data_IF_358513155999
#
_entry.id   IF_358513155999
#
_cell.length_a   1.000
_cell.length_b   1.000
_cell.length_c   1.000
_cell.angle_alpha   90.00
_cell.angle_beta   90.00
_cell.angle_gamma   90.00
#
_symmetry.space_group_name_H-M   'P 1'
#
loop_
_entity.id
_entity.type
_entity.pdbx_description
1 polymer ?
#
# COMPACT_ATOMS: atom_id res chain seq x y z
N UNK A 1 -57.62 -12.33 -49.97
CA UNK A 1 -56.43 -13.27 -49.26
C UNK A 1 -55.37 -12.38 -48.79
N UNK A 2 -55.17 -11.80 -47.33
CA UNK A 2 -54.22 -11.18 -46.98
C UNK A 2 -53.27 -11.70 -46.32
N UNK A 3 -52.02 -11.55 -46.97
CA UNK A 3 -50.68 -12.22 -46.12
C UNK A 3 -50.64 -10.92 -45.03
N UNK A 4 -50.53 -11.38 -43.80
CA UNK A 4 -50.39 -10.71 -42.81
C UNK A 4 -48.27 -11.32 -42.16
N UNK A 5 -47.73 -10.23 -42.69
CA UNK A 5 -45.93 -10.52 -42.56
C UNK A 5 -45.78 -10.51 -41.39
N UNK A 6 -45.25 -11.69 -40.37
CA UNK A 6 -44.52 -11.66 -38.77
C UNK A 6 -43.47 -10.51 -39.32
N UNK A 7 -43.32 -9.82 -38.83
CA UNK A 7 -41.76 -9.19 -38.53
C UNK A 7 -41.38 -9.81 -37.51
N UNK A 8 -40.18 -10.54 -37.32
CA UNK A 8 -39.56 -11.05 -35.73
C UNK A 8 -38.74 -10.07 -35.83
N UNK A 9 -38.89 -9.01 -34.44
CA UNK A 9 -37.74 -8.08 -33.92
C UNK A 9 -37.02 -8.62 -32.96
N UNK A 10 -35.95 -9.16 -33.74
CA UNK A 10 -34.56 -9.77 -32.34
C UNK A 10 -33.82 -8.91 -31.62
N UNK A 11 -34.94 -9.14 -30.61
CA UNK A 11 -34.09 -7.96 -29.57
C UNK A 11 -32.78 -8.37 -28.73
N UNK A 12 -31.78 -7.91 -29.46
CA UNK A 12 -29.61 -8.45 -28.92
C UNK A 12 -30.22 -7.76 -27.74
N UNK A 13 -30.38 -8.22 -27.09
CA UNK A 13 -29.66 -8.06 -25.62
C UNK A 13 -27.79 -7.98 -25.53
N UNK A 14 -27.59 -6.97 -25.78
CA UNK A 14 -26.20 -6.65 -25.66
C UNK A 14 -26.01 -6.85 -23.66
N UNK A 15 -25.35 -7.31 -23.10
CA UNK A 15 -25.09 -7.47 -22.00
C UNK A 15 -23.62 -6.82 -21.81
N UNK A 16 -24.03 -5.18 -22.18
CA UNK A 16 -22.61 -4.83 -21.34
C UNK A 16 -22.30 -4.87 -19.77
N UNK A 17 -21.57 -6.36 -19.49
CA UNK A 17 -20.99 -6.02 -18.46
C UNK A 17 -19.80 -4.95 -18.23
N UNK A 18 -20.58 -3.73 -17.82
CA UNK A 18 -19.47 -2.83 -17.17
C UNK A 18 -19.58 -3.33 -15.71
N UNK A 19 -18.02 -3.70 -15.76
CA UNK A 19 -17.25 -3.78 -14.59
C UNK A 19 -17.66 -2.95 -13.68
N UNK A 20 -18.49 -2.52 -12.85
CA UNK A 20 -18.79 -1.87 -11.69
C UNK A 20 -17.10 -1.85 -11.02
N UNK A 21 -16.18 -0.51 -11.75
CA UNK A 21 -15.14 -0.04 -10.90
C UNK A 21 -16.29 0.50 -8.94
N UNK A 22 -15.47 -0.39 -8.45
CA UNK A 22 -15.84 -0.10 -7.32
C UNK A 22 -15.49 1.17 -7.05
N UNK A 23 -16.34 2.06 -6.79
CA UNK A 23 -15.79 3.80 -5.82
C UNK A 23 -14.59 3.61 -4.52
N UNK A 24 -14.45 2.11 -4.30
CA UNK A 24 -13.67 1.85 -3.03
C UNK A 24 -12.17 2.04 -3.76
N UNK A 25 -11.47 2.09 -5.05
CA UNK A 25 -10.15 2.13 -5.43
C UNK A 25 -9.57 3.37 -6.02
N UNK A 26 -10.32 4.70 -5.84
CA UNK A 26 -9.87 5.86 -6.40
C UNK A 26 -8.58 5.79 -6.16
N UNK A 27 -7.97 6.38 -6.96
CA UNK A 27 -6.24 6.69 -6.70
C UNK A 27 -5.53 5.09 -6.77
N UNK A 28 -5.45 4.07 -6.24
CA UNK A 28 -4.72 3.00 -6.09
C UNK A 28 -4.80 2.09 -7.66
N UNK A 29 -3.22 1.75 -7.84
CA UNK A 29 -3.39 0.96 -9.86
C UNK A 29 -3.09 -0.50 -8.94
N UNK A 30 -3.18 -1.44 -9.32
CA UNK A 30 -2.87 -2.87 -9.63
C UNK A 30 -1.27 -2.85 -9.62
N UNK A 31 -0.22 -3.48 -8.33
CA UNK A 31 0.78 -3.36 -8.08
C UNK A 31 1.60 -4.09 -9.46
N UNK A 32 0.86 -5.26 -10.03
CA UNK A 32 1.26 -6.28 -11.12
C UNK A 32 1.63 -4.97 -12.30
N UNK A 33 0.47 -4.32 -12.27
CA UNK A 33 0.70 -3.15 -13.92
C UNK A 33 1.56 -2.28 -13.63
N UNK A 34 1.60 -1.54 -12.13
CA UNK A 34 3.02 -0.91 -12.41
C UNK A 34 4.16 -1.09 -12.39
N UNK A 35 4.11 -2.87 -11.54
CA UNK A 35 5.49 -3.69 -12.01
C UNK A 35 6.05 -3.68 -13.50
N UNK A 36 5.19 -3.81 -14.18
CA UNK A 36 4.97 -4.44 -15.57
C UNK A 36 5.47 -3.08 -16.29
N UNK A 37 5.11 -1.66 -16.00
CA UNK A 37 5.38 -0.70 -16.25
C UNK A 37 6.89 0.14 -16.43
N UNK A 38 7.46 -0.74 -15.54
CA UNK A 38 8.55 -0.71 -15.13
C UNK A 38 9.60 -0.03 -16.68
N UNK A 39 10.82 1.20 -16.29
CA UNK A 39 11.91 0.35 -17.48
C UNK A 39 12.88 0.18 -17.06
N UNK A 40 13.85 -0.58 -17.77
CA UNK A 40 15.27 -1.29 -17.53
C UNK A 40 16.07 -0.39 -16.64
N UNK A 41 15.90 1.01 -16.91
CA UNK A 41 16.66 1.94 -15.75
C UNK A 41 16.33 2.11 -14.54
N UNK A 42 14.67 1.72 -14.38
CA UNK A 42 14.38 2.83 -12.81
C UNK A 42 14.36 1.27 -11.80
N UNK A 43 14.25 2.10 -10.57
CA UNK A 43 14.21 0.62 -9.20
C UNK A 43 12.87 1.41 -8.42
N UNK A 44 12.40 0.17 -8.12
CA UNK A 44 10.90 0.39 -7.30
C UNK A 44 11.17 -0.09 -6.32
N UNK A 45 10.60 1.04 -5.19
CA UNK A 45 10.31 0.04 -3.69
C UNK A 45 8.98 0.46 -3.32
N UNK A 46 8.63 -0.87 -3.23
CA UNK A 46 7.65 -1.03 -2.70
C UNK A 46 6.91 -1.22 -1.70
N UNK A 47 6.79 0.26 -0.73
CA UNK A 47 6.64 0.28 0.83
C UNK A 47 5.13 -0.08 1.07
N UNK A 48 5.04 -0.88 1.30
CA UNK A 48 3.41 -1.98 1.72
C UNK A 48 2.96 -2.28 3.53
N UNK A 49 1.61 -2.30 4.05
CA UNK A 49 1.16 -2.71 4.39
C UNK A 49 1.15 -3.75 4.81
N UNK A 50 1.35 -4.45 5.96
CA UNK A 50 1.69 -6.12 5.86
C UNK A 50 0.61 -6.79 5.53
N UNK A 51 0.74 -7.80 5.68
CA UNK A 51 -0.44 -8.84 5.04
C UNK A 51 -1.89 -9.23 6.63
N UNK A 52 -2.87 -9.49 5.80
CA UNK A 52 -3.95 -9.65 7.39
C UNK A 52 -3.13 -10.67 8.05
N UNK A 53 -3.36 -10.18 9.53
CA UNK A 53 -3.32 -10.64 10.58
C UNK A 53 -4.24 -11.17 11.71
N UNK A 54 -4.14 -11.60 12.54
CA UNK A 54 -4.95 -11.85 13.70
C UNK A 54 -5.30 -11.68 14.44
N UNK A 55 -5.84 -11.51 15.74
CA UNK A 55 -5.96 -10.48 16.98
C UNK A 55 -4.98 -10.14 18.18
N UNK A 56 -3.60 -10.65 17.48
CA UNK A 56 -2.53 -10.07 18.77
C UNK A 56 -2.14 -8.91 18.10
N UNK A 57 -1.86 -7.97 18.75
CA UNK A 57 -1.77 -6.80 18.30
C UNK A 57 -0.23 -6.62 18.46
N UNK A 58 0.47 -6.98 19.52
CA UNK A 58 1.71 -7.54 19.88
C UNK A 58 2.73 -7.16 18.80
N UNK A 59 3.81 -6.91 19.00
CA UNK A 59 5.08 -7.39 18.25
C UNK A 59 4.80 -8.45 17.81
N UNK A 60 5.03 -9.35 18.80
CA UNK A 60 4.66 -10.71 18.42
C UNK A 60 3.63 -11.29 17.27
N UNK A 61 2.44 -10.75 17.22
CA UNK A 61 1.61 -10.93 16.49
C UNK A 61 1.78 -11.01 15.15
N UNK A 62 0.85 -12.28 14.35
CA UNK A 62 1.47 -13.03 12.88
C UNK A 62 0.33 -12.78 12.14
N UNK A 63 0.50 -13.17 11.12
CA UNK A 63 -0.36 -13.45 9.84
C UNK A 63 -1.28 -14.49 10.00
N UNK A 64 -2.28 -14.18 9.37
CA UNK A 64 -3.39 -15.26 9.37
C UNK A 64 -2.78 -16.04 8.11
N UNK A 65 -3.54 -17.57 7.88
CA UNK A 65 -3.17 -17.97 6.93
C UNK A 65 -3.32 -17.26 5.82
N UNK A 66 -4.96 -16.75 5.25
CA UNK A 66 -5.11 -15.79 4.45
C UNK A 66 -4.37 -14.93 4.26
N UNK A 67 -3.58 -14.07 5.13
CA UNK A 67 -2.84 -12.94 4.88
C UNK A 67 -1.13 -13.71 4.36
N UNK A 68 -0.61 -14.92 4.67
CA UNK A 68 0.13 -15.50 4.22
C UNK A 68 0.43 -15.85 3.00
N UNK A 69 -1.15 -16.27 2.37
CA UNK A 69 -1.55 -17.00 0.99
C UNK A 69 -1.59 -15.53 -0.01
N UNK A 70 -2.32 -14.37 0.60
CA UNK A 70 -2.09 -13.19 -0.42
C UNK A 70 -0.79 -12.46 -0.12
N UNK A 71 -0.06 -12.80 0.92
CA UNK A 71 1.44 -12.33 0.68
C UNK A 71 2.04 -12.40 -0.22
N UNK A 72 1.87 -14.43 -0.89
CA UNK A 72 2.65 -14.84 -1.81
C UNK A 72 1.96 -14.57 -3.16
N UNK A 73 0.50 -14.62 -3.03
CA UNK A 73 0.02 -13.74 -4.66
C UNK A 73 0.44 -12.20 -4.88
N UNK A 74 1.21 -11.51 -3.91
CA UNK A 74 1.52 -10.48 -4.76
C UNK A 74 2.90 -10.87 -4.41
N UNK A 75 3.64 -11.83 -4.42
CA UNK A 75 4.97 -11.82 -4.60
C UNK A 75 5.10 -12.74 -6.25
N UNK A 76 3.80 -13.66 -6.84
CA UNK A 76 3.80 -14.10 -7.89
C UNK A 76 3.49 -12.55 -8.76
N UNK A 77 2.79 -11.72 -8.47
CA UNK A 77 2.39 -10.53 -9.11
C UNK A 77 3.71 -9.97 -9.78
N UNK A 78 4.73 -9.80 -9.30
CA UNK A 78 6.07 -8.77 -9.17
C UNK A 78 7.10 -9.69 -9.24
N UNK A 79 6.66 -10.96 -9.95
CA UNK A 79 8.29 -12.21 -10.23
C UNK A 79 8.73 -11.86 -11.67
N UNK A 80 9.95 -11.57 -11.76
CA UNK A 80 10.65 -11.70 -13.00
C UNK A 80 11.74 -12.14 -13.01
N UNK A 81 12.14 -13.29 -12.12
CA UNK A 81 13.61 -13.75 -11.66
C UNK A 81 14.73 -13.11 -11.01
N UNK A 82 14.61 -11.69 -11.10
CA UNK A 82 15.45 -10.99 -10.30
C UNK A 82 15.46 -11.31 -9.12
N UNK A 83 16.65 -10.98 -7.65
CA UNK A 83 16.62 -11.01 -6.83
C UNK A 83 15.92 -9.62 -6.16
N UNK A 84 14.87 -9.70 -5.45
CA UNK A 84 14.38 -8.16 -4.67
C UNK A 84 15.01 -8.37 -3.27
N UNK A 85 15.13 -7.08 -3.09
CA UNK A 85 15.69 -6.47 -1.91
C UNK A 85 14.45 -6.63 -1.01
N UNK A 86 14.37 -7.01 0.84
CA UNK A 86 13.43 -6.91 1.53
C UNK A 86 13.93 -6.10 2.53
N UNK A 87 13.09 -4.99 3.38
CA UNK A 87 12.86 -4.64 4.48
C UNK A 87 11.93 -4.63 5.09
N UNK A 88 11.64 -4.68 6.61
CA UNK A 88 10.95 -4.82 7.40
C UNK A 88 10.76 -4.15 9.00
N UNK A 89 9.74 -4.01 9.55
CA UNK A 89 9.79 -3.39 10.40
C UNK A 89 10.16 -4.30 12.03
N UNK A 90 10.24 -3.85 13.14
CA UNK A 90 10.70 -4.69 14.29
C UNK A 90 9.45 -5.81 14.69
N UNK A 91 8.52 -5.98 13.57
CA UNK A 91 7.34 -6.64 14.26
C UNK A 91 7.39 -8.34 12.96
N UNK A 92 7.01 -9.13 13.97
CA UNK A 92 6.69 -10.34 13.56
C UNK A 92 5.53 -10.39 11.84
N UNK A 93 4.58 -10.05 12.12
CA UNK A 93 3.58 -9.72 10.36
C UNK A 93 4.27 -8.70 9.61
N UNK A 94 5.25 -8.43 9.82
CA UNK A 94 5.93 -7.35 8.57
C UNK A 94 7.22 -8.33 8.25
N UNK A 95 7.82 -9.11 9.13
CA UNK A 95 8.69 -10.30 8.50
C UNK A 95 8.07 -11.50 7.33
N UNK A 96 7.10 -11.68 8.25
CA UNK A 96 6.10 -12.86 7.67
C UNK A 96 6.06 -11.90 6.31
N UNK A 97 4.88 -10.91 5.88
CA UNK A 97 4.69 -10.56 4.73
C UNK A 97 5.86 -10.68 4.00
N UNK A 98 6.91 -9.62 4.47
CA UNK A 98 8.31 -10.08 3.62
C UNK A 98 8.26 -11.33 2.77
N UNK A 99 8.46 -12.58 4.09
CA UNK A 99 9.05 -13.66 3.60
C UNK A 99 7.71 -14.55 2.92
N UNK A 100 6.76 -14.09 3.10
CA UNK A 100 5.76 -14.57 2.22
C UNK A 100 6.08 -14.34 0.54
N UNK A 101 6.41 -13.10 0.57
CA UNK A 101 6.15 -12.22 -0.76
C UNK A 101 7.64 -12.52 -1.23
N UNK A 102 8.42 -13.29 -0.89
CA UNK A 102 9.56 -13.73 -1.34
C UNK A 102 9.55 -14.94 -1.58
N UNK A 103 8.90 -15.98 -1.50
CA UNK A 103 8.15 -17.29 -1.57
C UNK A 103 7.74 -17.27 -2.47
N UNK A 104 6.27 -16.55 -2.81
CA UNK A 104 5.69 -15.97 -4.04
C UNK A 104 6.61 -15.63 -5.37
N UNK A 105 7.64 -14.47 -4.62
CA UNK A 105 8.95 -14.04 -6.01
C UNK A 105 9.58 -15.42 -6.51
N UNK A 106 9.71 -16.58 -5.70
CA UNK A 106 10.65 -17.42 -5.63
C UNK A 106 12.00 -16.94 -5.43
N UNK A 107 12.39 -15.68 -4.73
CA UNK A 107 13.47 -15.24 -4.10
C UNK A 107 13.99 -16.26 -2.67
N UNK A 108 15.37 -16.37 -2.74
CA UNK A 108 15.84 -16.65 -1.26
C UNK A 108 15.39 -15.03 -0.45
N UNK A 109 14.97 -15.40 0.98
CA UNK A 109 14.69 -14.49 1.91
C UNK A 109 16.06 -13.90 2.23
N UNK A 110 16.19 -12.94 2.08
CA UNK A 110 17.21 -12.20 2.63
C UNK A 110 16.72 -10.78 2.77
N UNK A 111 17.08 -10.53 4.10
CA UNK A 111 15.88 -9.36 4.81
C UNK A 111 16.88 -8.50 5.90
N UNK A 112 16.23 -7.52 6.12
CA UNK A 112 16.70 -6.33 7.21
C UNK A 112 15.80 -6.11 7.88
N UNK A 113 16.01 -5.91 9.04
CA UNK A 113 14.89 -4.71 9.97
C UNK A 113 15.07 -3.04 10.11
N UNK A 114 14.57 -2.53 9.57
CA UNK A 114 14.67 -0.80 9.32
C UNK A 114 13.53 -0.26 10.81
N UNK A 115 14.64 0.67 11.62
CA UNK A 115 13.83 1.09 12.27
C UNK A 115 12.77 2.40 11.68
N UNK A 116 13.19 2.68 10.56
CA UNK A 116 12.16 4.05 9.77
C UNK A 116 11.00 2.98 9.24
N UNK A 117 10.36 1.93 9.12
CA UNK A 117 9.24 1.43 8.87
C UNK A 117 8.33 0.80 10.52
N UNK A 118 8.71 1.40 11.21
CA UNK A 118 8.02 1.23 12.32
C UNK A 118 6.71 2.42 11.98
N UNK A 119 5.71 2.13 13.04
CA UNK A 119 4.11 2.59 12.27
C UNK A 119 4.04 3.77 13.14
N UNK A 120 5.29 4.40 14.04
CA UNK A 120 5.33 5.41 14.62
C UNK A 120 5.80 6.75 14.26
N UNK A 121 6.54 6.94 13.21
CA UNK A 121 7.49 7.07 12.39
C UNK A 121 6.79 8.84 11.94
N UNK A 122 5.63 9.03 12.18
CA UNK A 122 5.34 10.17 11.80
C UNK A 122 4.43 10.98 13.05
N UNK A 123 4.18 10.06 14.43
CA UNK A 123 3.76 10.35 16.01
C UNK A 123 5.12 11.37 16.59
N UNK A 124 4.97 12.28 16.90
CA UNK A 124 5.84 13.34 17.62
C UNK A 124 5.64 13.13 18.97
N UNK A 125 4.68 12.79 19.63
CA UNK A 125 4.59 13.01 21.04
C UNK A 125 3.40 11.68 21.54
N UNK A 126 3.44 10.25 21.88
CA UNK A 126 2.76 9.39 21.91
C UNK A 126 1.69 9.34 23.24
N UNK A 127 2.87 9.89 24.48
CA UNK A 127 1.87 10.37 25.36
C UNK A 127 0.56 11.58 25.43
N UNK A 128 1.24 12.68 24.68
CA UNK A 128 0.46 13.55 24.02
C UNK A 128 -1.39 13.47 22.97
N UNK A 129 -0.43 12.28 22.24
CA UNK A 129 -1.81 11.37 21.15
C UNK A 129 -2.55 10.37 22.22
N UNK A 130 -2.14 9.77 23.11
CA UNK A 130 -3.11 8.97 24.25
C UNK A 130 -3.81 10.09 24.85
N UNK A 131 -3.45 10.99 25.66
CA UNK A 131 -4.03 11.86 26.75
C UNK A 131 -4.89 12.62 25.62
N UNK A 132 -4.85 12.83 24.24
CA UNK A 132 -5.85 13.47 24.18
C UNK A 132 -6.90 12.82 22.91
N UNK A 133 -6.50 11.70 23.11
CA UNK A 133 -7.41 10.61 22.38
C UNK A 133 -7.44 10.36 21.08
N UNK A 134 -6.09 10.92 20.23
CA UNK A 134 -5.49 10.71 19.06
C UNK A 134 -5.29 9.85 18.43
N UNK A 135 -5.01 8.52 18.97
CA UNK A 135 -4.81 7.19 18.81
C UNK A 135 -5.70 6.57 18.19
N UNK A 136 -6.12 7.21 16.98
CA UNK A 136 -6.84 6.44 16.38
C UNK A 136 -7.19 6.52 14.51
N UNK A 137 -7.81 5.69 13.94
CA UNK A 137 -7.66 6.17 12.66
C UNK A 137 -8.48 7.47 11.61
N UNK A 138 -9.68 7.71 12.47
CA UNK A 138 -10.02 9.24 12.61
C UNK A 138 -9.46 10.32 12.55
N UNK A 139 -8.82 10.44 13.66
CA UNK A 139 -7.95 11.47 13.57
C UNK A 139 -6.45 11.57 12.88
N UNK A 140 -5.85 10.34 13.19
CA UNK A 140 -4.58 10.43 11.89
C UNK A 140 -5.27 10.57 10.32
N UNK A 141 -5.99 10.09 9.63
CA UNK A 141 -7.01 10.44 8.40
C UNK A 141 -7.07 11.93 8.46
N UNK A 142 -8.02 12.58 9.33
CA UNK A 142 -8.37 14.10 9.26
C UNK A 142 -6.23 14.82 9.62
N UNK A 143 -5.71 13.94 10.43
CA UNK A 143 -4.37 15.41 10.27
C UNK A 143 -3.51 15.08 9.22
N UNK A 144 -3.83 14.12 8.33
CA UNK A 144 -3.02 13.91 6.88
C UNK A 144 -3.62 14.22 5.17
N UNK A 145 -4.98 15.12 5.92
CA UNK A 145 -5.52 15.65 5.33
C UNK A 145 -5.48 16.90 5.28
N UNK A 146 -5.60 17.33 6.11
CA UNK A 146 -6.01 18.29 6.93
C UNK A 146 -4.97 19.73 8.08
N UNK A 147 -3.92 19.05 8.45
CA UNK A 147 -2.82 19.32 9.15
C UNK A 147 -3.91 19.38 10.67
N UNK A 148 -3.20 20.52 11.64
CA UNK A 148 -3.47 19.96 12.85
C UNK A 148 -2.65 19.30 13.71
N UNK A 149 -2.74 19.37 15.43
CA UNK A 149 -2.37 18.33 16.22
C UNK A 149 -1.02 18.18 16.40
N UNK A 150 -0.57 19.23 15.94
CA UNK A 150 0.86 19.59 16.25
C UNK A 150 2.04 19.10 17.17
N UNK A 151 0.82 19.11 18.34
CA UNK A 151 1.55 18.60 19.61
C UNK A 151 1.90 17.09 19.39
N UNK A 152 1.36 16.18 18.81
CA UNK A 152 1.32 14.90 18.71
C UNK A 152 1.88 14.75 17.70
N UNK A 153 1.53 14.84 16.51
CA UNK A 153 1.97 15.07 15.17
C UNK A 153 3.00 15.67 14.36
N UNK A 154 4.11 15.20 13.61
CA UNK A 154 5.16 15.81 12.90
C UNK A 154 4.03 16.34 11.56
N UNK A 155 4.80 17.31 10.66
CA UNK A 155 4.09 17.73 9.58
C UNK A 155 4.25 16.93 8.56
N UNK A 156 3.32 16.54 7.72
CA UNK A 156 3.18 15.31 7.11
C UNK A 156 4.02 15.58 5.81
N UNK A 157 3.85 16.77 5.20
CA UNK A 157 5.13 17.03 4.08
C UNK A 157 6.70 16.59 4.10
N UNK A 158 7.17 18.01 5.66
CA UNK A 158 8.36 17.56 5.83
C UNK A 158 9.15 16.22 6.24
N UNK A 159 8.15 15.46 7.49
CA UNK A 159 8.34 14.10 7.58
C UNK A 159 8.45 13.32 6.59
N UNK A 160 7.56 13.02 5.50
CA UNK A 160 7.30 12.54 4.82
C UNK A 160 8.82 12.65 3.58
N UNK A 161 9.12 13.87 3.47
CA UNK A 161 10.56 14.35 2.51
C UNK A 161 11.93 14.09 3.79
N UNK A 162 11.85 13.76 4.96
CA UNK A 162 12.99 12.83 5.96
C UNK A 162 13.04 11.81 5.70
N UNK A 163 11.79 10.95 5.43
CA UNK A 163 11.45 9.53 5.24
C UNK A 163 12.19 9.28 3.96
N UNK A 164 12.18 9.93 2.80
CA UNK A 164 12.68 9.85 1.73
C UNK A 164 13.80 10.20 1.33
N UNK A 165 14.57 11.00 2.24
CA UNK A 165 15.93 11.44 2.50
C UNK A 165 16.54 9.90 3.40
N UNK A 166 15.75 9.25 4.20
CA UNK A 166 16.54 8.39 5.12
C UNK A 166 16.54 7.48 3.79
N UNK A 167 15.47 6.97 3.22
CA UNK A 167 15.51 6.51 1.95
C UNK A 167 16.62 5.72 1.04
N UNK A 168 16.81 7.07 0.88
CA UNK A 168 18.29 7.47 -0.51
C UNK A 168 19.10 6.96 0.14
N UNK A 169 19.65 7.33 1.22
CA UNK A 169 21.42 6.20 1.89
C UNK A 169 20.83 5.41 1.94
N UNK A 170 20.46 4.35 1.72
CA UNK A 170 20.14 3.33 1.70
C UNK A 170 20.05 2.41 0.30
N UNK A 171 19.89 3.37 -0.67
CA UNK A 171 19.89 2.99 -1.91
C UNK A 171 21.02 2.16 -2.34
N UNK A 172 22.23 2.47 -1.92
CA UNK A 172 23.53 1.73 -2.55
C UNK A 172 23.32 0.23 -2.51
N UNK A 173 22.98 0.07 -1.30
CA UNK A 173 22.37 -1.62 -0.32
C UNK A 173 21.10 -2.48 -0.93
N UNK A 174 20.45 -1.09 -1.91
CA UNK A 174 19.09 -1.74 -2.21
C UNK A 174 19.25 -2.32 -4.07
N UNK A 175 18.48 -2.88 -4.43
CA UNK A 175 18.15 -3.69 -5.66
C UNK A 175 17.17 -3.05 -6.49
N UNK A 176 17.49 -3.50 -7.79
CA UNK A 176 15.89 -3.32 -8.73
C UNK A 176 14.40 -3.21 -8.27
N UNK A 177 14.26 -4.31 -7.28
CA UNK A 177 12.74 -4.40 -6.92
C UNK A 177 13.24 -4.64 -5.56
N UNK A 178 12.61 -3.71 -4.84
CA UNK A 178 12.85 -3.49 -3.00
C UNK A 178 11.37 -3.80 -2.53
N UNK A 179 10.89 -4.51 -1.52
CA UNK A 179 9.50 -4.49 -0.75
C UNK A 179 10.05 -4.18 0.41
N UNK A 180 8.94 -3.25 0.87
CA UNK A 180 9.49 -2.70 2.72
C UNK A 180 7.96 -2.93 3.20
N UNK A 181 7.99 -3.52 4.30
CA UNK A 181 6.70 -3.63 4.88
C UNK A 181 6.48 -2.95 6.51
N UNK A 182 5.69 -2.53 6.33
CA UNK A 182 5.14 -1.36 7.71
C UNK A 182 3.55 -1.92 7.97
N UNK A 183 3.57 -0.83 8.60
CA UNK A 183 2.31 -0.75 9.24
C UNK A 183 1.12 0.54 8.49
N UNK A 184 -0.45 -0.02 9.21
CA UNK A 184 -1.37 1.37 8.21
C UNK A 184 -1.30 2.86 8.75
N UNK A 185 -0.62 3.15 9.76
CA UNK A 185 -0.60 4.37 10.15
C UNK A 185 0.61 5.16 8.89
N UNK A 186 1.68 4.60 8.99
CA UNK A 186 2.87 4.85 8.68
C UNK A 186 2.29 4.82 7.04
N UNK A 187 1.80 3.49 6.49
CA UNK A 187 1.68 3.83 5.18
C UNK A 187 0.58 4.29 4.37
N UNK A 188 -0.51 4.66 5.55
CA UNK A 188 -1.83 5.76 5.19
C UNK A 188 -1.12 7.29 5.13
N UNK A 189 -0.06 7.39 6.02
CA UNK A 189 0.21 9.14 5.46
C UNK A 189 0.93 8.62 4.24
N UNK A 190 1.88 7.87 4.32
CA UNK A 190 3.17 8.37 3.27
C UNK A 190 1.68 8.01 1.71
N UNK A 191 0.85 7.53 1.51
CA UNK A 191 0.08 7.01 0.38
C UNK A 191 -1.06 8.65 0.29
N UNK A 192 -0.97 9.51 1.34
CA UNK A 192 -1.71 10.54 1.21
C UNK A 192 -0.93 11.39 0.89
N UNK A 193 0.10 11.42 1.17
CA UNK A 193 1.28 12.54 0.62
C UNK A 193 1.96 11.90 -0.75
N UNK A 194 2.08 10.51 -0.56
CA UNK A 194 2.72 10.66 -2.46
C UNK A 194 1.89 10.69 -3.31
N UNK A 195 0.05 10.80 -3.25
CA UNK A 195 -0.82 11.17 -3.72
C UNK A 195 -1.20 12.88 -4.10
N UNK A 196 -0.49 13.91 -3.61
CA UNK A 196 -0.89 14.72 -3.21
C UNK A 196 -2.70 14.70 -2.44
N UNK A 197 -2.50 14.19 -1.61
CA UNK A 197 -4.07 14.17 -1.15
C UNK A 197 -5.13 13.22 -1.98
N UNK A 198 -4.51 12.86 -2.91
CA UNK A 198 -5.73 12.31 -4.03
C UNK A 198 -6.33 11.30 -3.77
N UNK A 199 -5.81 10.22 -3.12
CA UNK A 199 -6.05 8.87 -2.93
C UNK A 199 -7.31 9.32 -1.35
N UNK A 200 -8.06 8.17 -1.95
CA UNK A 200 -9.33 8.41 -0.68
C UNK A 200 -9.32 7.67 0.04
N UNK A 201 -8.69 7.75 1.12
CA UNK A 201 -8.46 7.73 2.53
C UNK A 201 -9.06 8.19 3.64
N UNK A 202 -10.31 8.85 3.14
CA UNK A 202 -11.20 9.81 4.32
C UNK A 202 -11.66 9.09 5.24
N UNK A 203 -11.13 8.47 6.56
CA UNK A 203 -11.43 7.41 7.28
C UNK A 203 -12.79 8.47 8.23
N UNK A 204 -12.63 9.19 8.76
CA UNK A 204 -13.57 10.36 9.25
C UNK A 204 -15.06 10.50 8.55
N UNK A 205 -14.55 10.57 7.29
CA UNK A 205 -15.82 10.84 6.27
C UNK A 205 -16.74 9.63 5.91
N UNK A 206 -15.44 8.88 5.34
CA UNK A 206 -16.36 7.55 5.10
C UNK A 206 -16.03 6.71 5.28
N UNK A 207 -14.88 6.29 6.27
CA UNK A 207 -14.76 4.58 6.82
C UNK A 207 -13.80 4.13 5.82
N UNK A 208 -13.34 4.79 4.70
CA UNK A 208 -12.42 4.30 4.17
C UNK A 208 -10.78 4.90 4.78
N UNK A 209 -10.53 2.87 4.77
CA UNK A 209 -8.73 3.25 5.11
C UNK A 209 -8.09 2.40 4.44
N UNK A 210 -6.34 2.26 4.33
CA UNK A 210 -5.94 1.78 3.69
C UNK A 210 -5.99 0.03 4.26
N UNK A 211 -6.09 -0.54 2.63
CA UNK A 211 -6.03 -2.34 2.89
C UNK A 211 -4.47 -3.21 3.08
N UNK A 212 -4.75 -4.03 3.63
CA UNK A 212 -4.03 -5.07 3.77
C UNK A 212 -2.81 -5.28 2.35
N UNK A 213 -1.56 -5.55 2.44
CA UNK A 213 -0.77 -5.42 1.35
C UNK A 213 -0.71 -4.15 0.11
N UNK A 214 -1.90 -3.25 0.92
CA UNK A 214 -1.75 -1.84 -0.12
C UNK A 214 -0.48 -0.81 0.03
N UNK A 215 -0.14 0.34 -0.67
CA UNK A 215 0.92 1.32 -0.17
C UNK A 215 1.10 1.83 -1.14
N UNK A 216 2.54 2.55 -0.91
CA UNK A 216 2.90 2.92 -2.92
C UNK A 216 4.30 2.76 -3.08
N UNK A 217 4.41 2.79 -4.43
CA UNK A 217 5.64 1.91 -5.43
C UNK A 217 6.13 3.28 -5.42
N UNK A 218 7.39 3.37 -4.88
CA UNK A 218 8.44 4.57 -5.49
C UNK A 218 9.55 4.35 -6.52
N UNK A 219 9.40 4.99 -7.71
CA UNK A 219 9.83 4.31 -8.75
C UNK A 219 10.73 5.49 -9.19
N UNK A 220 11.95 5.29 -9.37
CA UNK A 220 13.57 6.10 -8.87
C UNK A 220 14.27 5.83 -10.35
N UNK A 221 14.63 6.62 -11.24
CA UNK A 221 15.01 6.72 -12.17
C UNK A 221 16.72 7.15 -11.80
N UNK A 222 17.42 7.02 -12.69
CA UNK A 222 19.24 6.73 -12.60
C UNK A 222 19.86 8.04 -12.59
N UNK A 223 18.81 9.07 -12.51
CA UNK A 223 19.34 10.52 -11.97
C UNK A 223 19.14 10.54 -10.38
N UNK A 224 18.31 9.57 -10.08
CA UNK A 224 17.69 9.57 -8.89
C UNK A 224 16.58 10.36 -8.06
N UNK A 225 15.67 10.83 -9.62
CA UNK A 225 14.52 11.45 -9.27
C UNK A 225 13.52 10.49 -8.88
N UNK A 226 12.45 10.66 -8.22
CA UNK A 226 11.67 10.01 -7.61
C UNK A 226 9.98 10.28 -7.81
N UNK A 227 9.43 9.17 -8.65
CA UNK A 227 7.35 9.45 -8.76
C UNK A 227 7.03 8.49 -8.37
N UNK A 228 5.75 8.93 -7.40
CA UNK A 228 5.37 7.56 -6.72
C UNK A 228 3.90 7.14 -7.71
N UNK A 229 3.51 6.28 -7.23
CA UNK A 229 1.86 5.73 -7.46
C UNK A 229 1.85 4.64 -6.44
N UNK A 230 0.51 5.14 -5.94
CA UNK A 230 -0.21 4.20 -4.48
C UNK A 230 -0.78 2.73 -5.49
N UNK A 231 -0.62 2.50 -4.43
CA UNK A 231 -0.60 0.70 -5.02
C UNK A 231 -1.39 -0.09 -4.20
N UNK A 232 -2.20 -1.08 -4.76
CA UNK A 232 -2.85 -2.18 -4.09
C UNK A 232 -2.09 -3.67 -4.77
N UNK A 233 -2.14 -4.62 -3.41
CA UNK A 233 -1.96 -5.85 -4.22
C UNK A 233 -2.92 -6.99 -4.45
N UNK A 234 -4.25 -6.37 -3.46
CA UNK A 234 -5.35 -7.15 -3.61
C UNK A 234 -6.23 -6.24 -4.29
N UNK A 235 -7.55 -7.12 -4.36
CA UNK A 235 -8.72 -6.46 -5.33
C UNK A 235 -8.75 -4.99 -4.91
N UNK A 236 -8.72 -4.75 -3.77
CA UNK A 236 -9.13 -3.21 -3.16
C UNK A 236 -7.84 -2.60 -2.67
N UNK A 237 -7.60 -1.19 -2.63
CA UNK A 237 -6.27 -0.79 -2.26
C UNK A 237 -7.12 -0.01 -0.55
N UNK A 238 -8.11 -0.37 -0.06
CA UNK A 238 -9.12 0.57 0.26
C UNK A 238 -10.03 -0.45 1.35
N UNK A 239 -9.98 -0.74 2.52
CA UNK A 239 -10.69 -1.31 3.58
C UNK A 239 -11.59 -0.66 3.88
N UNK A 240 -13.17 -0.94 3.30
CA UNK A 240 -14.45 -0.31 4.21
C UNK A 240 -14.95 -1.09 5.05
N UNK A 241 -14.86 0.07 6.74
CA UNK A 241 -15.47 -0.54 7.78
C UNK A 241 -16.61 0.24 8.41
#
# INVERSE_FOLDING_TARGET
>A
MRKIMLMAVAILLCSTAFAQATYADIGFNDIATVFSELNDNERVVFLIRHGERGRDYSRAGLLTENGKAQARMVGEKIRNGEQAFYAHSDYDRTKQTCENIAIGRADEFIHEEWGILNGDWYRKDLDVIRQRGWDNWETLSQWAYEGGHEEGFYNLEERSKEWLDSLKSHLPDMKRINVLVSHDYMVTAMAIYASDKQVDLHYWVNRKWINYLAGVAIIIDKDGNMRFKTVRGLDSGVLAR
#
